data_IF_143543980248
#
_entry.id   IF_143543980248
#
_cell.length_a   1.000
_cell.length_b   1.000
_cell.length_c   1.000
_cell.angle_alpha   90.00
_cell.angle_beta   90.00
_cell.angle_gamma   90.00
#
_symmetry.space_group_name_H-M   'P 1'
#
loop_
_entity.id
_entity.type
_entity.pdbx_description
1 polymer ?
#
# COMPACT_ATOMS: atom_id res chain seq x y z
N UNK A 1 -39.64 4.10 60.22
CA UNK A 1 -39.38 2.91 59.66
C UNK A 1 -39.44 2.96 58.31
N UNK A 2 -39.34 4.42 57.71
CA UNK A 2 -39.56 4.58 56.27
C UNK A 2 -38.26 5.05 55.78
N UNK A 3 -36.68 5.47 56.54
CA UNK A 3 -35.37 6.09 55.90
C UNK A 3 -34.98 4.74 55.58
N UNK A 4 -34.69 3.40 55.69
CA UNK A 4 -33.71 2.29 55.95
C UNK A 4 -33.87 1.61 54.29
N UNK A 5 -35.23 1.57 53.59
CA UNK A 5 -35.56 1.19 52.05
C UNK A 5 -34.81 1.69 51.11
N UNK A 6 -35.30 3.47 51.81
CA UNK A 6 -35.05 4.21 50.33
C UNK A 6 -33.55 4.64 49.88
N UNK A 7 -32.18 3.88 51.02
CA UNK A 7 -31.40 3.91 51.08
C UNK A 7 -30.76 2.86 50.47
N UNK A 8 -31.69 1.46 50.47
CA UNK A 8 -31.18 0.57 49.88
C UNK A 8 -31.51 0.29 48.63
N UNK A 9 -32.26 1.27 48.11
CA UNK A 9 -32.72 0.79 46.57
C UNK A 9 -31.47 2.07 45.56
N UNK A 10 -31.15 2.96 46.41
CA UNK A 10 -30.18 4.41 45.73
C UNK A 10 -29.00 3.63 45.57
N UNK A 11 -28.24 2.60 46.80
CA UNK A 11 -27.19 1.87 46.46
C UNK A 11 -26.89 0.43 45.47
N UNK A 12 -28.10 -0.18 45.25
CA UNK A 12 -28.11 -1.01 44.13
C UNK A 12 -28.24 -0.17 42.89
N UNK A 13 -29.01 1.27 42.40
CA UNK A 13 -29.09 1.97 41.36
C UNK A 13 -26.69 2.11 41.30
N UNK A 14 -26.56 2.55 41.92
CA UNK A 14 -25.19 2.78 41.84
C UNK A 14 -24.36 1.71 41.19
N UNK A 15 -24.64 0.95 42.36
CA UNK A 15 -23.99 -0.53 41.64
C UNK A 15 -24.11 -0.73 40.43
N UNK A 16 -25.26 -0.84 39.44
CA UNK A 16 -25.65 -1.04 37.93
C UNK A 16 -24.85 -0.28 37.13
N UNK A 17 -24.71 0.96 37.43
CA UNK A 17 -24.53 2.30 36.57
C UNK A 17 -23.27 1.69 36.22
N UNK A 18 -22.01 1.70 36.88
CA UNK A 18 -20.53 1.21 36.78
C UNK A 18 -20.44 -0.02 35.77
N UNK A 19 -21.01 -0.64 35.99
CA UNK A 19 -20.14 -2.13 35.43
C UNK A 19 -20.88 -2.18 33.44
N UNK A 20 -22.15 -1.01 32.94
CA UNK A 20 -22.12 -0.69 31.75
C UNK A 20 -20.92 0.20 31.58
N UNK A 21 -20.20 1.40 31.96
CA UNK A 21 -19.12 2.34 31.40
C UNK A 21 -18.16 1.30 31.31
N UNK A 22 -17.44 0.52 32.37
CA UNK A 22 -16.46 -0.63 32.13
C UNK A 22 -16.20 -1.68 30.94
N UNK A 23 -17.33 -2.25 30.63
CA UNK A 23 -17.58 -2.67 29.33
C UNK A 23 -16.91 -1.88 28.15
N UNK A 24 -17.91 -0.98 28.15
CA UNK A 24 -17.54 0.23 26.74
C UNK A 24 -16.21 0.92 26.64
N UNK A 25 -15.47 0.67 27.36
CA UNK A 25 -14.11 1.01 27.36
C UNK A 25 -12.80 -0.15 26.92
N UNK A 26 -13.84 -1.84 27.00
CA UNK A 26 -13.05 -2.57 27.19
C UNK A 26 -12.25 -2.82 25.58
N UNK A 27 -13.35 -2.49 24.68
CA UNK A 27 -12.78 -2.65 22.75
C UNK A 27 -12.84 -1.69 22.61
N UNK A 28 -12.32 -0.47 22.96
CA UNK A 28 -12.04 0.96 22.48
C UNK A 28 -10.60 1.10 21.24
N UNK A 29 -10.86 0.97 20.37
CA UNK A 29 -9.71 0.60 19.67
C UNK A 29 -9.45 1.90 18.59
N UNK A 30 -8.33 3.42 19.03
CA UNK A 30 -8.01 4.30 18.11
C UNK A 30 -7.31 4.07 16.89
N UNK A 31 -7.25 3.99 15.71
CA UNK A 31 -6.73 3.51 14.39
C UNK A 31 -6.45 4.37 13.87
N UNK A 32 -4.86 4.80 13.70
CA UNK A 32 -4.25 6.28 13.05
C UNK A 32 -3.91 5.25 11.67
N UNK A 33 -4.45 5.62 10.70
CA UNK A 33 -4.31 5.54 8.95
C UNK A 33 -4.24 6.44 8.09
N UNK A 34 -3.69 6.54 6.92
CA UNK A 34 -3.61 7.27 5.99
C UNK A 34 -4.96 7.25 4.90
N UNK A 35 -5.68 6.52 4.73
CA UNK A 35 -6.95 5.85 3.82
C UNK A 35 -8.05 6.80 3.76
N UNK A 36 -7.96 8.07 2.78
CA UNK A 36 -8.55 9.15 2.75
C UNK A 36 -9.21 9.31 2.06
N UNK A 37 -9.04 8.70 0.42
CA UNK A 37 -9.81 9.04 -0.78
C UNK A 37 -11.20 8.21 -1.22
N UNK A 38 -11.44 8.30 -1.79
CA UNK A 38 -12.93 7.28 -2.06
C UNK A 38 -13.06 6.22 -1.55
N UNK A 39 -12.15 5.36 -2.61
CA UNK A 39 -11.34 4.15 -2.49
C UNK A 39 -11.40 3.31 -1.14
N UNK A 40 -10.39 4.05 -0.68
CA UNK A 40 -9.38 3.33 0.79
C UNK A 40 -10.52 3.68 1.68
N UNK A 41 -11.25 5.07 1.79
CA UNK A 41 -12.24 5.09 2.81
C UNK A 41 -13.13 4.53 2.86
N UNK A 42 -13.96 3.18 1.36
CA UNK A 42 -14.48 2.78 1.63
C UNK A 42 -13.91 1.06 2.32
N UNK A 43 -12.95 0.89 1.95
CA UNK A 43 -11.79 -0.17 2.46
C UNK A 43 -11.59 -0.07 3.98
N UNK A 44 -11.11 1.00 4.38
CA UNK A 44 -10.82 0.70 5.98
C UNK A 44 -12.44 0.42 6.64
N UNK A 45 -13.39 1.31 6.50
CA UNK A 45 -14.56 1.14 6.52
C UNK A 45 -15.36 -0.18 6.83
N UNK A 46 -14.90 -1.16 5.86
CA UNK A 46 -15.00 -2.45 6.15
C UNK A 46 -14.43 -3.40 7.03
N UNK A 47 -12.92 -2.57 7.78
CA UNK A 47 -12.32 -3.12 9.15
C UNK A 47 -13.16 -2.80 10.44
N UNK A 48 -13.40 -1.13 9.76
CA UNK A 48 -14.41 -0.74 11.03
C UNK A 48 -15.49 -1.63 11.47
N UNK A 49 -16.65 -2.01 10.40
CA UNK A 49 -17.81 -2.60 10.42
C UNK A 49 -17.49 -4.09 11.14
N UNK A 50 -16.32 -4.90 10.89
CA UNK A 50 -16.17 -5.84 10.89
C UNK A 50 -15.47 -5.80 12.51
N UNK A 51 -14.77 -4.76 12.97
CA UNK A 51 -14.18 -4.67 14.43
C UNK A 51 -15.23 -4.13 15.27
N UNK A 52 -16.59 -3.80 14.59
CA UNK A 52 -17.75 -3.14 15.59
C UNK A 52 -19.08 -4.59 15.45
N UNK A 53 -18.75 -5.44 14.22
CA UNK A 53 -19.61 -6.79 14.56
C UNK A 53 -18.82 -7.82 15.38
N UNK A 54 -17.23 -7.40 15.57
CA UNK A 54 -16.60 -7.96 17.15
C UNK A 54 -17.00 -7.78 18.56
N UNK A 55 -17.99 -6.68 18.52
CA UNK A 55 -17.82 -6.37 20.03
C UNK A 55 -16.73 -4.50 20.36
N UNK A 56 -16.34 -4.19 19.24
CA UNK A 56 -14.95 -3.16 18.87
C UNK A 56 -15.88 -1.80 19.17
N UNK A 57 -15.33 -0.55 19.28
CA UNK A 57 -15.55 0.59 19.25
C UNK A 57 -13.89 1.53 18.72
N UNK A 58 -14.87 1.23 17.36
CA UNK A 58 -13.94 1.94 16.49
C UNK A 58 -13.72 3.54 16.35
N UNK A 59 -12.21 3.85 16.65
CA UNK A 59 -11.94 5.15 16.62
C UNK A 59 -11.04 5.87 15.73
N UNK A 60 -11.58 6.44 14.60
CA UNK A 60 -10.89 6.52 13.17
C UNK A 60 -10.40 7.87 13.61
N UNK A 61 -8.84 7.27 13.13
CA UNK A 61 -7.73 8.79 13.21
C UNK A 61 -7.12 8.70 12.16
N UNK A 62 -7.79 9.31 11.04
CA UNK A 62 -6.96 9.50 9.84
C UNK A 62 -6.45 10.76 9.13
N UNK A 63 -4.93 10.36 8.64
CA UNK A 63 -4.10 11.42 8.26
C UNK A 63 -3.88 11.53 6.92
N UNK A 64 -4.11 12.73 5.88
CA UNK A 64 -3.52 12.39 4.78
C UNK A 64 -2.04 12.15 4.47
N UNK A 65 -1.85 11.53 3.72
CA UNK A 65 -0.60 11.05 3.04
C UNK A 65 0.07 10.16 4.32
N UNK A 66 1.16 9.20 3.89
CA UNK A 66 1.13 8.04 4.04
C UNK A 66 2.74 8.40 5.14
N UNK A 67 3.39 9.42 4.41
CA UNK A 67 4.34 10.13 5.52
C UNK A 67 3.90 10.56 6.72
N UNK A 68 2.79 11.67 6.07
CA UNK A 68 2.58 12.48 7.51
C UNK A 68 1.86 11.71 8.23
N UNK A 69 1.11 10.98 8.05
CA UNK A 69 0.58 9.83 9.45
C UNK A 69 1.61 8.75 9.86
N UNK A 70 2.71 8.23 9.36
CA UNK A 70 3.61 7.87 10.43
C UNK A 70 4.61 8.36 10.71
N UNK A 71 4.68 9.61 10.31
CA UNK A 71 5.17 10.17 11.18
C UNK A 71 4.61 10.57 12.67
N UNK A 72 3.33 11.32 12.39
CA UNK A 72 2.09 11.51 13.66
C UNK A 72 2.03 10.45 14.63
N UNK A 73 1.92 8.82 14.08
CA UNK A 73 2.38 8.08 14.61
C UNK A 73 3.30 7.81 15.42
N UNK A 74 4.84 7.73 15.12
CA UNK A 74 5.85 8.01 15.82
C UNK A 74 6.21 8.71 17.05
N UNK A 75 5.73 9.90 16.36
CA UNK A 75 5.57 10.71 17.51
C UNK A 75 4.69 10.70 18.58
N UNK A 76 3.70 10.39 18.41
CA UNK A 76 2.83 10.14 19.66
C UNK A 76 2.93 9.08 20.18
N UNK A 77 3.68 7.80 19.63
CA UNK A 77 4.56 6.79 20.45
C UNK A 77 5.55 7.57 21.76
N UNK A 78 6.51 8.37 21.16
CA UNK A 78 7.83 8.82 21.50
C UNK A 78 7.23 9.71 22.63
N UNK A 79 6.38 10.43 22.25
CA UNK A 79 5.73 11.32 23.62
C UNK A 79 4.25 10.74 24.52
N UNK A 80 4.43 9.45 24.46
CA UNK A 80 3.34 8.65 25.35
C UNK A 80 1.81 8.53 25.43
N UNK A 81 1.39 8.80 24.16
CA UNK A 81 0.16 8.67 23.53
C UNK A 81 -0.16 8.43 22.78
N UNK A 82 0.35 6.92 22.38
CA UNK A 82 -0.02 6.17 21.36
C UNK A 82 -0.85 6.26 21.08
N UNK A 83 -1.67 5.92 19.19
CA UNK A 83 -3.28 5.51 19.01
C UNK A 83 -2.74 3.75 19.63
N UNK A 84 -4.25 2.70 19.51
CA UNK A 84 -4.26 1.83 19.39
C UNK A 84 -3.38 0.73 18.72
N UNK A 85 -3.63 1.59 17.33
CA UNK A 85 -2.75 0.52 16.22
C UNK A 85 -2.42 1.69 14.92
N UNK A 86 -1.48 1.93 14.55
CA UNK A 86 -0.70 2.47 13.65
C UNK A 86 -0.35 1.62 12.18
N UNK A 87 -1.22 2.14 11.27
CA UNK A 87 -0.36 1.71 9.99
C UNK A 87 0.91 2.20 9.71
N UNK A 88 1.88 0.96 8.84
CA UNK A 88 2.81 1.23 8.10
C UNK A 88 2.65 0.28 6.84
N UNK A 89 3.71 0.42 6.16
CA UNK A 89 3.69 -0.82 4.97
C UNK A 89 4.78 -1.76 5.66
N UNK A 90 4.98 -3.24 5.09
CA UNK A 90 5.43 -4.11 4.65
C UNK A 90 6.62 -3.76 4.23
N UNK A 91 7.87 -3.20 5.44
CA UNK A 91 9.02 -2.25 5.32
C UNK A 91 10.13 -2.60 6.55
N UNK A 92 11.33 -2.05 6.54
CA UNK A 92 12.37 -1.86 7.75
C UNK A 92 11.43 -0.47 8.38
N UNK A 93 10.64 0.29 7.72
CA UNK A 93 10.39 1.55 8.74
C UNK A 93 9.90 1.54 10.14
N UNK A 94 9.73 0.17 10.52
CA UNK A 94 9.07 -0.04 12.36
C UNK A 94 10.43 -0.91 12.61
N UNK A 95 11.30 -1.10 12.48
CA UNK A 95 12.52 -2.25 12.98
C UNK A 95 13.09 -1.46 14.17
N UNK A 96 13.02 0.19 14.33
CA UNK A 96 13.73 0.83 15.38
C UNK A 96 12.87 0.77 16.37
N UNK A 97 11.61 0.84 15.74
CA UNK A 97 10.54 0.69 17.10
C UNK A 97 10.64 -0.41 18.11
N UNK A 98 10.60 -1.72 17.20
CA UNK A 98 10.99 -2.87 17.64
C UNK A 98 12.34 -2.80 18.57
N UNK A 99 13.09 -2.12 18.21
CA UNK A 99 14.19 -2.62 18.78
C UNK A 99 14.05 -1.57 20.08
N UNK A 100 13.54 -0.45 19.91
CA UNK A 100 13.77 0.64 21.39
C UNK A 100 12.03 0.34 22.25
N UNK A 101 11.72 -1.44 21.95
CA UNK A 101 10.75 -1.94 22.70
C UNK A 101 9.54 -1.46 22.52
N UNK A 102 9.08 -0.37 21.61
CA UNK A 102 7.90 0.51 21.80
C UNK A 102 6.62 -0.29 20.68
N UNK A 103 6.80 -1.15 20.46
CA UNK A 103 5.63 -2.24 19.86
C UNK A 103 5.59 -3.41 20.93
N UNK A 104 4.18 -4.02 20.93
CA UNK A 104 4.05 -5.32 20.95
C UNK A 104 4.12 -5.97 20.06
N UNK A 105 4.29 -6.98 20.22
CA UNK A 105 4.11 -8.73 19.40
C UNK A 105 3.04 -9.22 19.60
N UNK A 106 2.40 -9.36 18.27
CA UNK A 106 0.57 -10.35 17.85
C UNK A 106 1.17 -11.88 17.83
N UNK A 107 1.94 -12.31 18.85
CA UNK A 107 2.03 -13.62 18.66
C UNK A 107 0.91 -14.64 18.98
N UNK A 108 0.66 -14.24 20.02
CA UNK A 108 -0.86 -15.23 20.44
C UNK A 108 -1.82 -15.15 19.09
N UNK A 109 -1.98 -14.33 18.50
CA UNK A 109 -3.01 -14.20 17.13
C UNK A 109 -2.45 -15.04 16.11
N UNK A 110 -1.03 -14.47 15.94
CA UNK A 110 -0.46 -15.42 14.23
C UNK A 110 -0.70 -17.22 15.24
N UNK A 111 -0.22 -17.45 16.03
CA UNK A 111 -0.52 -18.73 16.46
C UNK A 111 -1.65 -19.50 16.34
N UNK A 112 -2.66 -18.82 17.15
CA UNK A 112 -3.87 -18.96 16.85
C UNK A 112 -4.55 -19.18 15.44
N UNK A 113 -4.01 -18.52 14.68
CA UNK A 113 -4.39 -18.57 13.19
C UNK A 113 -3.58 -19.17 11.93
N UNK A 114 -2.48 -19.59 12.41
CA UNK A 114 -1.40 -20.20 11.56
C UNK A 114 -1.15 -19.74 10.35
N UNK A 115 -0.30 -18.25 10.88
CA UNK A 115 -0.28 -17.36 10.26
C UNK A 115 1.08 -18.03 9.39
N UNK A 116 1.91 -18.99 10.10
CA UNK A 116 3.14 -19.38 9.08
C UNK A 116 2.89 -20.30 7.99
N UNK A 117 1.72 -20.75 8.09
CA UNK A 117 0.88 -21.43 7.09
C UNK A 117 -0.19 -21.01 5.65
N UNK A 118 -0.66 -19.80 6.21
CA UNK A 118 -1.70 -19.11 5.33
C UNK A 118 -1.04 -17.93 4.74
N UNK A 119 0.03 -17.43 4.95
CA UNK A 119 0.68 -15.93 4.31
C UNK A 119 2.21 -16.40 3.88
N UNK A 120 1.62 -15.32 2.07
CA UNK A 120 3.16 -15.89 1.74
C UNK A 120 4.30 -15.59 2.16
N UNK A 121 5.33 -15.83 2.33
CA UNK A 121 6.91 -15.89 2.28
C UNK A 121 7.41 -14.19 2.38
N UNK A 122 7.19 -13.39 1.40
CA UNK A 122 7.74 -12.27 1.19
C UNK A 122 6.78 -11.58 2.89
N UNK A 123 5.74 -11.56 2.76
CA UNK A 123 5.13 -11.26 3.83
C UNK A 123 5.42 -11.52 5.68
N UNK A 124 5.39 -12.65 5.46
CA UNK A 124 6.19 -13.52 6.51
C UNK A 124 7.30 -12.76 6.93
N UNK A 125 8.26 -13.02 5.93
CA UNK A 125 9.51 -12.21 6.25
C UNK A 125 9.48 -10.32 6.57
N UNK A 126 8.75 -9.59 6.06
CA UNK A 126 8.57 -8.26 6.81
C UNK A 126 7.61 -8.41 8.05
N UNK A 127 6.94 -9.09 8.58
CA UNK A 127 6.40 -9.06 9.80
C UNK A 127 7.01 -9.75 10.93
N UNK A 128 7.65 -10.75 10.35
CA UNK A 128 8.29 -11.24 11.39
C UNK A 128 9.50 -12.05 11.74
N UNK A 129 9.96 -10.33 13.04
CA UNK A 129 11.66 -9.87 13.11
C UNK A 129 11.55 -10.53 14.67
N UNK A 130 13.08 -11.07 14.41
CA UNK A 130 13.74 -11.79 15.89
C UNK A 130 12.95 -12.77 16.08
N UNK A 131 12.06 -13.91 15.04
CA UNK A 131 11.25 -14.54 15.51
C UNK A 131 9.72 -14.27 16.47
N UNK A 132 9.58 -13.61 16.70
CA UNK A 132 7.94 -12.62 16.74
C UNK A 132 7.19 -11.88 15.81
N UNK A 133 6.07 -11.95 15.63
CA UNK A 133 5.27 -10.71 14.67
C UNK A 133 5.32 -9.56 15.56
N UNK A 134 5.34 -8.66 14.87
CA UNK A 134 5.40 -7.53 15.59
C UNK A 134 4.27 -6.54 14.22
N UNK A 135 3.64 -6.60 13.40
CA UNK A 135 2.87 -6.55 12.69
C UNK A 135 1.70 -7.41 11.85
N UNK A 136 0.25 -6.67 12.12
CA UNK A 136 -0.89 -7.54 11.41
C UNK A 136 -0.91 -6.96 10.00
N UNK A 137 -0.62 -7.74 9.04
CA UNK A 137 -0.85 -7.49 7.64
C UNK A 137 -2.50 -7.12 7.06
N UNK A 138 -2.46 -6.65 6.20
CA UNK A 138 -3.97 -6.15 5.94
C UNK A 138 -4.20 -6.62 4.47
N UNK A 139 -3.44 -6.59 3.64
CA UNK A 139 -3.31 -6.76 2.05
C UNK A 139 -1.99 -7.58 1.93
N UNK A 140 -1.79 -7.55 0.31
CA UNK A 140 -1.13 -7.99 -0.61
C UNK A 140 -1.08 -6.57 -1.33
N UNK A 141 -0.27 -5.91 -1.67
CA UNK A 141 -0.63 -5.04 -3.03
C UNK A 141 0.50 -4.92 -3.96
N UNK A 142 0.26 -4.68 -5.11
CA UNK A 142 1.50 -4.11 -5.79
C UNK A 142 1.56 -2.81 -6.26
N UNK A 143 2.57 -1.53 -5.86
CA UNK A 143 2.60 -0.49 -5.90
C UNK A 143 2.79 0.24 -7.51
N UNK A 144 2.65 -0.99 -8.66
CA UNK A 144 2.97 -0.21 -10.04
C UNK A 144 2.28 -1.24 -10.86
N UNK A 145 0.60 -1.39 -11.04
CA UNK A 145 0.08 -1.68 -11.78
C UNK A 145 0.11 -0.42 -13.42
N UNK A 146 -0.48 -0.95 -14.48
CA UNK A 146 -0.71 -0.27 -15.63
C UNK A 146 -2.49 -0.35 -15.56
N UNK A 147 -3.17 0.77 -15.33
CA UNK A 147 -4.40 1.67 -15.82
C UNK A 147 -4.94 2.11 -16.80
N UNK A 148 -5.96 1.51 -17.66
CA UNK A 148 -6.17 2.43 -18.48
C UNK A 148 -7.38 2.55 -18.89
N UNK A 149 -8.02 3.34 -19.83
CA UNK A 149 -9.15 4.08 -20.15
C UNK A 149 -9.69 3.44 -20.97
N UNK A 150 -10.81 2.27 -20.97
CA UNK A 150 -11.09 1.56 -22.59
C UNK A 150 -11.78 2.82 -23.86
N UNK A 151 -12.32 3.28 -23.24
CA UNK A 151 -12.91 4.65 -24.43
C UNK A 151 -11.82 5.80 -24.56
N UNK A 152 -11.02 5.81 -24.11
CA UNK A 152 -9.77 6.60 -24.18
C UNK A 152 -9.40 6.14 -25.49
N UNK A 153 -8.51 4.66 -25.27
CA UNK A 153 -7.92 3.83 -25.99
C UNK A 153 -8.65 3.17 -27.34
N UNK A 154 -10.20 3.44 -27.79
CA UNK A 154 -10.96 2.86 -28.26
C UNK A 154 -10.94 4.34 -29.46
N UNK A 155 -11.05 5.13 -28.70
CA UNK A 155 -11.12 6.72 -29.47
C UNK A 155 -9.81 7.00 -30.06
N UNK A 156 -8.34 6.37 -29.58
CA UNK A 156 -7.15 6.28 -30.26
C UNK A 156 -6.95 5.58 -31.22
N UNK A 157 -7.82 4.21 -31.25
CA UNK A 157 -7.60 3.44 -32.33
C UNK A 157 -6.59 2.22 -32.11
N UNK A 158 -6.59 2.26 -30.19
CA UNK A 158 -5.95 1.39 -29.51
C UNK A 158 -7.07 0.27 -29.32
N UNK A 159 -6.63 -0.92 -30.09
CA UNK A 159 -7.07 -2.25 -29.68
C UNK A 159 -6.98 -3.30 -28.59
N UNK A 160 -5.52 -2.78 -28.25
CA UNK A 160 -5.26 -4.22 -27.76
C UNK A 160 -4.47 -3.64 -26.25
N UNK A 161 -4.03 -4.52 -25.29
CA UNK A 161 -3.10 -3.83 -24.52
C UNK A 161 -1.54 -3.70 -25.01
N UNK A 162 -0.62 -2.90 -24.42
CA UNK A 162 0.41 -3.09 -25.18
C UNK A 162 1.35 -4.25 -24.07
N UNK A 163 2.16 -4.37 -25.02
CA UNK A 163 3.28 -6.47 -24.77
C UNK A 163 4.65 -6.00 -24.33
N UNK A 164 5.32 -4.64 -24.88
CA UNK A 164 6.24 -3.82 -24.66
C UNK A 164 6.47 -2.81 -24.43
N UNK A 165 7.50 -1.96 -23.74
CA UNK A 165 7.59 -0.89 -23.82
C UNK A 165 7.48 0.12 -24.72
N UNK A 166 8.08 -0.48 -25.72
CA UNK A 166 7.65 0.10 -27.80
C UNK A 166 6.16 0.24 -27.36
N UNK A 167 5.83 -0.56 -27.84
CA UNK A 167 4.22 -0.87 -28.00
C UNK A 167 3.37 0.37 -26.81
N UNK A 168 3.82 0.47 -25.56
CA UNK A 168 3.38 1.44 -24.74
C UNK A 168 3.63 2.98 -25.56
N UNK A 169 4.97 3.15 -25.51
CA UNK A 169 5.08 4.55 -26.18
C UNK A 169 4.64 4.82 -27.40
N UNK A 170 4.25 3.96 -28.64
CA UNK A 170 3.36 3.98 -29.50
C UNK A 170 1.84 4.33 -28.94
N UNK A 171 1.59 3.61 -28.25
CA UNK A 171 0.06 3.85 -27.92
C UNK A 171 0.03 5.14 -27.08
N UNK A 172 1.04 5.63 -26.23
CA UNK A 172 0.84 6.96 -25.89
C UNK A 172 1.26 8.06 -26.98
N UNK A 173 1.67 7.81 -27.92
CA UNK A 173 2.12 8.82 -29.47
C UNK A 173 0.29 8.84 -29.95
N UNK A 174 -0.45 7.81 -29.73
CA UNK A 174 -1.54 7.92 -30.38
C UNK A 174 -2.97 8.14 -29.78
N UNK A 175 -2.72 8.73 -27.93
CA UNK A 175 -3.86 9.18 -27.36
C UNK A 175 -3.24 10.41 -27.60
N UNK A 176 -1.85 11.63 -27.18
CA UNK A 176 -1.71 12.41 -27.45
C UNK A 176 -2.41 12.76 -29.24
N UNK A 177 -1.76 12.18 -30.27
CA UNK A 177 -2.25 12.70 -31.55
C UNK A 177 -4.20 12.53 -31.26
N UNK A 178 -5.01 11.93 -30.22
CA UNK A 178 -6.37 11.76 -29.97
C UNK A 178 -6.73 13.06 -29.22
N UNK A 179 -5.88 13.93 -28.71
CA UNK A 179 -5.91 15.13 -28.09
C UNK A 179 -6.03 14.39 -26.40
N UNK A 180 -6.14 13.30 -26.11
CA UNK A 180 -6.11 12.89 -25.17
C UNK A 180 -4.76 12.53 -23.80
N UNK A 181 -4.88 13.03 -23.00
CA UNK A 181 -3.42 13.13 -21.74
C UNK A 181 -3.07 11.98 -22.08
N UNK A 182 -1.89 11.53 -22.46
CA UNK A 182 -1.52 9.92 -22.60
C UNK A 182 -1.24 9.77 -21.20
N UNK A 183 -0.68 10.18 -19.97
CA UNK A 183 0.09 9.33 -19.02
C UNK A 183 -0.77 10.41 -18.00
N UNK A 184 -1.67 9.75 -17.12
CA UNK A 184 -1.83 10.53 -15.96
C UNK A 184 -0.94 10.29 -14.93
N UNK A 185 -0.65 11.75 -14.26
CA UNK A 185 0.46 11.06 -12.94
C UNK A 185 0.64 12.17 -12.18
N UNK A 186 0.30 11.98 -10.81
CA UNK A 186 0.41 12.33 -9.58
C UNK A 186 1.75 12.85 -9.31
N UNK A 187 1.90 14.10 -9.02
CA UNK A 187 3.77 14.80 -9.35
C UNK A 187 4.13 15.24 -8.14
N UNK A 188 4.00 13.76 -7.55
CA UNK A 188 4.15 13.98 -5.78
C UNK A 188 5.67 12.85 -5.81
N UNK A 189 6.53 12.92 -4.73
CA UNK A 189 7.98 11.81 -5.16
C UNK A 189 7.69 10.72 -4.78
N UNK A 190 6.50 9.97 -4.01
CA UNK A 190 6.17 8.44 -3.80
C UNK A 190 5.83 8.06 -4.91
N UNK A 191 5.10 8.93 -5.86
CA UNK A 191 4.55 8.10 -6.77
C UNK A 191 5.92 8.51 -8.11
N UNK A 192 6.53 9.08 -8.34
CA UNK A 192 7.51 9.09 -9.21
C UNK A 192 8.62 7.75 -8.92
N UNK A 193 8.30 7.79 -7.57
CA UNK A 193 9.63 6.73 -6.82
C UNK A 193 9.21 5.16 -7.28
N UNK A 194 7.86 4.98 -7.17
CA UNK A 194 7.00 3.90 -7.08
C UNK A 194 7.07 3.46 -9.01
N UNK A 195 7.02 4.76 -10.00
CA UNK A 195 6.63 4.96 -11.28
C UNK A 195 8.21 4.28 -11.80
N UNK A 196 9.09 4.52 -10.76
CA UNK A 196 10.83 4.08 -11.69
C UNK A 196 10.88 2.55 -11.08
N UNK A 197 10.35 1.89 -9.98
CA UNK A 197 10.38 0.86 -9.13
C UNK A 197 9.39 -0.09 -10.30
N UNK A 198 8.57 0.35 -11.14
CA UNK A 198 7.84 -0.62 -12.21
C UNK A 198 8.69 -0.81 -13.54
N UNK A 199 9.08 0.62 -13.63
CA UNK A 199 9.73 0.57 -14.81
C UNK A 199 11.05 -0.33 -15.03
N UNK A 200 11.85 -0.24 -13.58
CA UNK A 200 12.88 -0.99 -13.47
C UNK A 200 12.37 -2.17 -13.43
N UNK A 201 11.89 -2.79 -13.23
CA UNK A 201 11.38 -4.39 -13.13
C UNK A 201 11.09 -4.44 -14.47
N UNK A 202 10.09 -3.91 -14.92
CA UNK A 202 9.69 -4.16 -16.32
C UNK A 202 10.55 -4.28 -17.89
N UNK A 203 11.27 -3.07 -17.70
CA UNK A 203 12.62 -2.89 -18.51
C UNK A 203 13.43 -3.13 -18.29
N UNK A 204 14.12 -3.27 -16.83
CA UNK A 204 15.33 -4.27 -16.92
C UNK A 204 15.52 -4.95 -16.38
N UNK A 205 14.60 -5.58 -15.95
CA UNK A 205 14.13 -7.05 -15.66
C UNK A 205 14.47 -6.87 -13.96
N UNK A 206 13.99 -8.24 -13.57
CA UNK A 206 14.01 -8.76 -12.26
C UNK A 206 15.89 -8.67 -11.56
N UNK A 207 16.37 -9.05 -12.52
CA UNK A 207 18.25 -9.13 -12.03
C UNK A 207 18.64 -7.34 -12.12
N UNK A 208 18.61 -7.13 -12.48
CA UNK A 208 18.59 -5.51 -12.22
C UNK A 208 17.87 -4.71 -11.71
N UNK A 209 17.06 -5.26 -11.06
CA UNK A 209 16.09 -4.50 -9.86
C UNK A 209 16.78 -4.91 -8.12
N UNK A 210 16.71 -6.62 -8.76
CA UNK A 210 18.01 -7.02 -7.61
C UNK A 210 19.17 -6.60 -6.95
N UNK A 211 19.71 -6.62 -8.09
CA UNK A 211 21.37 -6.05 -8.15
C UNK A 211 21.51 -4.77 -7.80
N UNK A 212 20.22 -3.65 -8.05
CA UNK A 212 20.06 -2.80 -7.50
C UNK A 212 20.20 -2.33 -6.08
N UNK A 213 18.77 -2.87 -6.12
CA UNK A 213 18.35 -2.54 -4.32
C UNK A 213 18.72 -3.75 -3.09
N UNK A 214 19.14 -4.84 -3.55
CA UNK A 214 19.49 -5.82 -2.85
C UNK A 214 21.03 -5.76 -2.71
N UNK A 215 21.74 -6.01 -3.77
CA UNK A 215 23.08 -6.14 -4.22
C UNK A 215 23.65 -4.85 -3.95
N UNK A 216 22.80 -3.83 -4.04
CA UNK A 216 23.84 -2.25 -3.83
C UNK A 216 24.33 -2.28 -5.25
N UNK A 217 24.75 -2.56 -6.25
CA UNK A 217 25.92 -2.44 -7.66
C UNK A 217 26.44 -1.44 -8.45
N UNK A 218 26.79 -0.83 -7.78
CA UNK A 218 27.41 0.48 -8.05
C UNK A 218 27.58 0.40 -9.59
N UNK A 219 28.57 -0.98 -10.10
CA UNK A 219 28.97 -0.72 -11.33
C UNK A 219 27.56 -1.05 -12.34
N UNK A 220 26.91 -1.51 -12.03
CA UNK A 220 25.73 -1.89 -12.62
C UNK A 220 24.65 -0.68 -13.20
N UNK A 221 25.15 0.09 -11.84
CA UNK A 221 24.54 1.74 -12.13
C UNK A 221 24.71 2.82 -13.21
N UNK A 222 26.26 2.21 -13.38
CA UNK A 222 27.15 2.74 -14.37
C UNK A 222 26.94 2.29 -15.88
N UNK A 223 26.48 0.81 -16.02
CA UNK A 223 26.56 0.71 -17.06
C UNK A 223 25.63 1.35 -17.96
N UNK A 224 25.60 1.03 -19.21
CA UNK A 224 24.82 1.80 -20.63
C UNK A 224 23.60 1.07 -20.82
N UNK A 225 23.27 -0.24 -20.05
CA UNK A 225 22.03 -0.34 -19.79
C UNK A 225 20.89 -0.18 -19.63
N UNK A 226 22.09 0.12 -17.48
CA UNK A 226 20.75 0.99 -16.65
C UNK A 226 20.59 2.32 -16.94
N UNK A 227 21.50 3.25 -17.71
CA UNK A 227 21.30 4.38 -18.16
C UNK A 227 20.70 4.29 -19.08
N UNK A 228 20.13 3.41 -19.93
CA UNK A 228 18.99 3.21 -21.41
C UNK A 228 17.71 2.93 -20.21
N UNK A 229 17.33 2.43 -19.22
CA UNK A 229 16.62 2.32 -18.22
C UNK A 229 16.24 3.69 -17.62
N UNK A 230 16.96 4.60 -17.34
CA UNK A 230 16.66 6.20 -16.90
C UNK A 230 16.50 6.61 -17.82
N UNK A 231 17.11 6.31 -19.56
CA UNK A 231 16.55 7.48 -20.88
C UNK A 231 14.91 6.87 -20.52
N UNK A 232 14.80 5.75 -20.99
CA UNK A 232 13.24 5.69 -21.14
C UNK A 232 12.40 5.95 -20.32
N UNK A 233 12.74 5.82 -19.00
CA UNK A 233 11.71 5.89 -17.96
C UNK A 233 11.58 7.98 -17.78
N UNK A 234 12.67 8.89 -18.21
CA UNK A 234 12.41 10.00 -18.11
C UNK A 234 11.57 10.01 -19.62
N UNK A 235 11.65 9.61 -20.30
CA UNK A 235 10.81 9.88 -21.59
C UNK A 235 9.11 9.83 -21.20
N UNK A 236 9.01 8.89 -20.15
CA UNK A 236 7.57 8.77 -19.81
C UNK A 236 6.94 10.24 -19.40
N UNK A 237 8.06 11.59 -18.89
CA UNK A 237 7.82 12.80 -18.61
C UNK A 237 6.98 13.58 -19.87
N UNK A 238 7.36 12.94 -20.97
CA UNK A 238 6.90 13.58 -22.14
C UNK A 238 5.31 13.40 -22.54
N UNK A 239 5.04 12.86 -21.86
CA UNK A 239 3.13 12.23 -21.85
C UNK A 239 2.66 12.73 -20.57
N UNK A 240 3.04 13.29 -19.46
CA UNK A 240 2.36 13.97 -19.05
C UNK A 240 1.92 15.12 -18.96
N UNK A 241 0.83 15.41 -18.38
CA UNK A 241 0.61 17.33 -18.52
C UNK A 241 0.71 18.01 -17.36
N UNK A 242 0.66 19.21 -17.89
CA UNK A 242 1.38 20.45 -17.09
C UNK A 242 0.64 20.53 -15.65
N UNK A 243 -0.18 20.33 -15.29
CA UNK A 243 -0.66 20.13 -14.22
C UNK A 243 -0.68 18.58 -13.22
N UNK A 244 0.31 18.12 -13.46
CA UNK A 244 0.68 16.83 -12.84
C UNK A 244 1.23 17.41 -11.69
N UNK A 245 2.50 18.77 -11.60
CA UNK A 245 3.16 18.49 -10.10
C UNK A 245 1.77 18.41 -8.81
N UNK A 246 2.36 18.34 -7.72
CA UNK A 246 1.44 17.68 -6.55
C UNK A 246 0.17 17.54 -6.65
N UNK A 247 -0.49 16.94 -7.84
CA UNK A 247 -1.59 16.42 -7.86
C UNK A 247 -0.85 15.12 -7.06
N UNK A 248 -2.49 14.70 -6.52
CA UNK A 248 -2.51 13.62 -5.77
C UNK A 248 -3.31 12.35 -6.67
N UNK A 249 -2.36 11.03 -6.24
CA UNK A 249 -2.93 10.27 -7.10
C UNK A 249 -4.20 9.73 -7.66
N UNK A 250 -5.59 9.76 -6.41
CA UNK A 250 -6.78 9.85 -6.79
C UNK A 250 -6.94 10.63 -8.18
N UNK A 251 -6.75 11.86 -7.99
CA UNK A 251 -6.81 12.72 -9.06
C UNK A 251 -6.55 12.55 -10.44
N UNK A 252 -5.35 12.23 -10.35
CA UNK A 252 -4.73 11.09 -11.78
C UNK A 252 -5.78 10.11 -11.99
N UNK A 253 -6.41 9.26 -11.12
CA UNK A 253 -7.00 7.92 -11.45
C UNK A 253 -8.10 8.81 -12.05
N UNK A 254 -8.64 9.83 -11.57
CA UNK A 254 -9.95 10.64 -11.94
C UNK A 254 -9.70 10.45 -13.61
N UNK A 255 -8.81 11.36 -13.60
CA UNK A 255 -8.87 11.58 -15.46
C UNK A 255 -8.79 10.19 -16.39
N UNK A 256 -8.46 9.21 -15.70
CA UNK A 256 -8.39 7.24 -16.60
C UNK A 256 -9.81 7.63 -16.44
N UNK A 257 -10.55 7.53 -15.25
CA UNK A 257 -12.75 6.85 -14.96
C UNK A 257 -12.67 7.88 -15.53
N UNK A 258 -12.38 9.52 -16.15
CA UNK A 258 -13.27 10.36 -17.17
C UNK A 258 -12.40 10.09 -18.27
N UNK A 259 -11.95 9.57 -18.80
CA UNK A 259 -11.56 9.68 -20.01
C UNK A 259 -10.32 10.25 -20.39
N UNK A 260 -10.25 11.78 -19.73
CA UNK A 260 -9.66 12.62 -19.41
C UNK A 260 -7.81 11.99 -20.16
N UNK A 261 -7.74 10.96 -19.48
CA UNK A 261 -6.20 10.22 -19.48
C UNK A 261 -6.58 8.85 -19.82
N UNK A 262 -5.54 8.88 -21.05
CA UNK A 262 -5.20 7.10 -21.58
C UNK A 262 -4.61 5.90 -20.27
N UNK A 263 -3.64 6.60 -20.00
CA UNK A 263 -3.15 4.94 -18.79
C UNK A 263 -2.71 6.00 -17.72
N UNK A 264 -2.58 5.28 -16.41
CA UNK A 264 -1.76 5.52 -15.24
C UNK A 264 -0.89 4.62 -14.90
N UNK A 265 -0.17 4.63 -14.29
CA UNK A 265 1.15 3.87 -13.49
C UNK A 265 0.74 4.32 -12.22
N UNK A 266 0.33 3.20 -11.72
CA UNK A 266 -0.24 3.34 -10.12
C UNK A 266 -0.29 2.20 -9.34
N UNK A 267 -0.24 2.14 -8.46
CA UNK A 267 -0.56 0.71 -7.17
C UNK A 267 -2.14 0.24 -7.76
N UNK A 268 -2.32 -0.92 -7.09
CA UNK A 268 -3.52 -1.74 -6.83
C UNK A 268 -4.81 -0.80 -6.15
N UNK A 269 -4.26 0.06 -5.48
CA UNK A 269 -5.59 0.69 -4.88
C UNK A 269 -6.13 1.90 -6.01
N UNK A 270 -5.65 1.90 -6.72
CA UNK A 270 -6.24 2.79 -7.67
C UNK A 270 -7.69 2.13 -8.14
N UNK A 271 -7.67 1.29 -8.19
CA UNK A 271 -8.95 0.34 -8.25
C UNK A 271 -10.14 0.34 -7.80
N UNK A 272 -9.72 0.60 -6.16
CA UNK A 272 -10.68 1.45 -5.22
C UNK A 272 -11.61 2.26 -5.74
N UNK A 273 -11.12 3.42 -6.55
CA UNK A 273 -11.21 5.10 -7.11
C UNK A 273 -12.31 4.08 -8.50
N UNK A 274 -11.96 3.20 -8.93
CA UNK A 274 -12.72 3.19 -9.90
C UNK A 274 -14.10 1.88 -9.87
N UNK A 275 -13.90 1.43 -8.65
CA UNK A 275 -14.75 0.74 -8.19
C UNK A 275 -16.14 1.63 -7.21
N UNK A 276 -15.55 2.80 -6.81
CA UNK A 276 -16.24 3.91 -6.27
C UNK A 276 -17.24 5.11 -7.46
N UNK A 277 -16.50 4.53 -8.52
CA UNK A 277 -17.10 4.92 -9.61
C UNK A 277 -18.14 4.65 -10.64
N UNK A 278 -18.05 3.43 -9.84
CA UNK A 278 -19.36 1.91 -10.66
C UNK A 278 -18.78 1.80 -11.68
N UNK A 279 -17.62 2.02 -12.02
CA UNK A 279 -16.53 1.20 -13.31
C UNK A 279 -16.19 -0.54 -13.09
N UNK A 280 -16.48 -0.98 -14.05
CA UNK A 280 -16.26 -2.53 -14.03
C UNK A 280 -14.55 -3.08 -14.66
N UNK A 281 -13.91 -3.67 -13.99
CA UNK A 281 -12.01 -4.56 -14.51
C UNK A 281 -12.70 -4.90 -16.01
N UNK A 282 -12.18 -4.43 -17.21
CA UNK A 282 -12.37 -5.13 -18.28
C UNK A 282 -13.44 -4.72 -19.36
N UNK A 283 -14.63 -3.93 -18.60
CA UNK A 283 -15.53 -2.93 -19.36
C UNK A 283 -15.39 -1.57 -19.79
N UNK A 284 -15.03 -0.74 -18.63
CA UNK A 284 -14.98 0.38 -18.79
C UNK A 284 -13.54 0.74 -18.60
N UNK A 285 -12.66 -0.03 -17.78
CA UNK A 285 -10.93 -0.01 -17.72
C UNK A 285 -10.51 -1.53 -17.54
N UNK A 286 -9.15 -1.23 -17.84
CA UNK A 286 -8.44 -2.78 -18.22
C UNK A 286 -7.09 -2.14 -17.52
N UNK A 287 -5.92 -3.63 -17.32
CA UNK A 287 -5.15 -3.36 -16.31
C UNK A 287 -4.63 -4.67 -16.61
N UNK A 288 -2.73 -3.94 -16.35
CA UNK A 288 -2.05 -4.65 -16.76
C UNK A 288 -1.19 -4.95 -15.69
N UNK A 289 -0.17 -5.88 -15.30
CA UNK A 289 1.20 -5.81 -13.92
C UNK A 289 2.32 -5.29 -14.87
N UNK A 290 2.16 -5.27 -16.27
CA UNK A 290 3.94 -5.04 -16.36
C UNK A 290 3.49 -5.37 -18.20
N UNK A 291 4.68 -5.59 -18.95
CA UNK A 291 4.68 -6.29 -20.36
C UNK A 291 5.34 -8.24 -20.13
N UNK A 292 4.32 -8.43 -21.08
CA UNK A 292 4.36 -9.79 -20.86
C UNK A 292 3.70 -10.80 -19.91
N UNK A 293 4.23 -12.24 -20.76
CA UNK A 293 3.21 -12.97 -19.94
C UNK A 293 4.14 -13.15 -18.64
N UNK A 294 5.32 -12.93 -18.18
CA UNK A 294 6.32 -12.90 -17.39
C UNK A 294 6.89 -11.69 -16.61
N UNK A 295 5.58 -10.96 -16.53
CA UNK A 295 5.96 -9.74 -15.76
C UNK A 295 6.55 -9.64 -14.02
N UNK A 296 6.92 -9.11 -13.93
CA UNK A 296 7.48 -9.01 -12.30
C UNK A 296 5.85 -8.97 -11.95
N UNK A 297 5.87 -9.41 -10.45
CA UNK A 297 5.08 -8.68 -9.28
C UNK A 297 5.71 -8.02 -8.24
N UNK A 298 5.39 -6.68 -8.18
CA UNK A 298 5.96 -5.81 -6.92
C UNK A 298 5.42 -6.33 -5.83
N UNK A 299 6.09 -6.69 -4.87
CA UNK A 299 5.28 -7.36 -3.79
C UNK A 299 5.20 -6.69 -2.63
N UNK A 300 4.57 -5.79 -2.09
CA UNK A 300 3.77 -5.17 -0.65
C UNK A 300 2.88 -5.27 -0.02
N UNK A 301 2.77 -4.42 1.35
CA UNK A 301 1.57 -4.91 1.84
C UNK A 301 1.37 -3.55 3.14
N UNK A 302 0.21 -3.64 3.24
CA UNK A 302 -0.46 -2.82 4.26
C UNK A 302 -0.43 -3.68 5.68
N UNK A 303 0.27 -2.63 6.84
CA UNK A 303 0.38 -3.57 8.15
C UNK A 303 -0.29 -2.60 9.00
N UNK A 304 -0.50 -2.76 9.89
CA UNK A 304 -0.48 -2.20 11.38
C UNK A 304 0.15 -2.75 12.16
N UNK A 305 1.20 -2.04 13.21
CA UNK A 305 1.96 -2.16 14.36
C UNK A 305 0.96 -1.58 15.56
N UNK A 306 1.29 -2.74 16.86
CA UNK A 306 0.60 -2.17 17.84
C UNK A 306 1.72 -1.72 18.71
N UNK A 307 1.20 -0.47 18.99
CA UNK A 307 2.52 0.30 20.10
C UNK A 307 2.59 0.02 21.80
N UNK A 308 3.54 -0.61 22.10
CA UNK A 308 3.00 -0.76 23.35
C UNK A 308 2.48 0.14 24.42
N UNK A 309 1.14 -1.16 25.06
CA UNK A 309 0.55 -0.14 25.90
C UNK A 309 0.70 -1.17 27.43
N UNK A 310 0.25 -0.36 28.49
CA UNK A 310 0.54 -1.37 29.75
C UNK A 310 -0.92 -1.54 30.32
N UNK A 311 -2.29 -1.05 29.74
CA UNK A 311 -3.34 -1.56 29.74
C UNK A 311 -3.87 -2.91 29.47
N UNK A 312 -3.95 -3.53 30.91
CA UNK A 312 -4.82 -4.52 29.65
C UNK A 312 -6.18 -4.68 28.45
N UNK A 313 -7.04 -3.67 29.02
CA UNK A 313 -8.03 -3.48 28.22
C UNK A 313 -7.69 -2.74 26.62
N UNK A 314 -6.81 -2.42 26.43
CA UNK A 314 -6.04 -2.01 25.29
C UNK A 314 -5.35 -2.78 24.34
N UNK A 315 -4.68 -3.88 25.33
CA UNK A 315 -4.04 -4.98 24.82
C UNK A 315 -4.78 -6.19 24.38
N UNK A 316 -6.36 -6.25 25.03
CA UNK A 316 -6.90 -7.11 24.74
C UNK A 316 -7.84 -6.41 23.00
N UNK A 317 -8.12 -4.89 23.09
CA UNK A 317 -8.88 -4.26 22.07
C UNK A 317 -6.90 -4.41 20.96
N UNK A 318 -6.10 -4.32 20.73
CA UNK A 318 -4.77 -4.77 19.64
C UNK A 318 -5.21 -6.26 19.40
N UNK A 319 -5.41 -7.14 20.46
CA UNK A 319 -5.46 -8.38 19.90
C UNK A 319 -6.78 -8.93 19.01
N UNK A 320 -7.86 -7.91 19.20
CA UNK A 320 -9.37 -8.10 18.76
C UNK A 320 -9.07 -7.93 17.50
N UNK A 321 -8.48 -6.67 17.21
CA UNK A 321 -7.96 -5.80 15.80
C UNK A 321 -7.25 -6.83 14.94
N UNK A 322 -6.22 -7.38 15.84
CA UNK A 322 -5.36 -8.21 15.02
C UNK A 322 -6.09 -9.70 13.99
N UNK A 323 -6.83 -9.95 15.30
CA UNK A 323 -7.88 -11.05 14.95
C UNK A 323 -8.76 -10.83 13.64
N UNK A 324 -9.58 -9.46 13.87
CA UNK A 324 -10.85 -9.17 13.13
C UNK A 324 -9.54 -8.45 11.88
N UNK A 325 -8.68 -8.17 11.83
CA UNK A 325 -8.10 -7.69 10.56
C UNK A 325 -7.44 -8.98 9.45
N UNK A 326 -7.36 -10.28 9.93
CA UNK A 326 -7.06 -11.06 9.22
C UNK A 326 -8.02 -12.36 9.19
N UNK A 327 -9.01 -11.88 9.76
CA UNK A 327 -10.22 -13.08 9.27
C UNK A 327 -10.32 -13.01 7.58
N UNK A 328 -11.04 -14.14 7.05
CA UNK A 328 -11.26 -14.57 5.75
C UNK A 328 -12.33 -13.81 5.56
N UNK A 329 -13.19 -13.57 6.05
CA UNK A 329 -14.42 -12.70 5.67
C UNK A 329 -13.96 -10.83 5.66
N UNK A 330 -13.27 -10.56 6.38
CA UNK A 330 -13.07 -9.40 6.54
C UNK A 330 -11.55 -9.24 5.59
N UNK A 331 -10.85 -9.96 5.26
CA UNK A 331 -9.86 -9.82 3.94
C UNK A 331 -10.52 -9.80 2.40
N UNK A 332 -11.62 -10.50 1.95
CA UNK A 332 -12.41 -10.39 1.07
C UNK A 332 -12.54 -9.47 0.80
N UNK A 333 -13.74 -9.37 1.69
CA UNK A 333 -14.37 -7.60 1.91
C UNK A 333 -13.65 -6.32 2.15
N UNK A 334 -12.53 -6.26 2.12
CA UNK A 334 -11.36 -5.13 2.24
C UNK A 334 -10.86 -5.18 1.03
N UNK A 335 -10.59 -5.97 0.25
CA UNK A 335 -9.70 -6.42 -0.72
C UNK A 335 -10.66 -5.97 -2.17
N UNK A 336 -11.58 -6.21 -1.88
CA UNK A 336 -12.74 -5.86 -2.70
C UNK A 336 -13.03 -4.36 -2.72
N UNK A 337 -12.90 -3.43 -1.35
CA UNK A 337 -13.04 -2.06 -1.92
C UNK A 337 -11.25 -0.99 -2.01
N UNK A 338 -10.30 -1.99 -1.42
CA UNK A 338 -9.26 -1.35 -1.81
C UNK A 338 -8.47 -1.28 -2.97
N UNK A 339 -9.04 -2.40 -3.50
CA UNK A 339 -8.36 -2.84 -5.02
C UNK A 339 -6.96 -4.24 -4.72
N UNK A 340 -6.66 -4.34 -3.63
CA UNK A 340 -5.27 -5.27 -3.36
C UNK A 340 -5.87 -6.79 -3.09
N UNK A 341 -4.69 -7.26 -2.78
CA UNK A 341 -5.43 -9.10 -3.00
C UNK A 341 -5.18 -9.65 -1.40
N UNK A 342 -6.09 -10.36 -0.84
CA UNK A 342 -6.04 -10.88 0.22
C UNK A 342 -4.74 -11.55 0.91
N UNK A 343 -4.11 -11.11 2.03
CA UNK A 343 -2.78 -11.20 2.42
C UNK A 343 -3.30 -12.83 2.69
N UNK A 344 -3.98 -13.79 3.28
CA UNK A 344 -4.58 -15.37 3.28
C UNK A 344 -4.38 -15.68 1.87
N UNK A 345 -3.86 -17.27 2.06
CA UNK A 345 -3.90 -18.33 0.71
C UNK A 345 -5.02 -19.58 0.75
N UNK A 346 -5.68 -19.08 1.75
CA UNK A 346 -6.80 -19.31 1.97
C UNK A 346 -8.23 -19.58 1.94
N UNK A 347 -8.32 -18.22 1.40
CA UNK A 347 -10.00 -17.72 1.14
C UNK A 347 -10.45 -18.10 -0.33
N UNK A 348 -11.57 -17.70 -0.36
CA UNK A 348 -12.38 -17.79 -2.27
C UNK A 348 -12.19 -16.60 -2.39
N UNK A 349 -11.14 -16.90 -3.58
CA UNK A 349 -10.74 -15.30 -4.31
C UNK A 349 -11.83 -15.04 -5.73
N UNK A 350 -12.37 -15.65 -5.71
CA UNK A 350 -14.05 -15.68 -6.89
C UNK A 350 -14.65 -14.50 -7.27
N UNK A 351 -14.48 -13.91 -5.71
CA UNK A 351 -15.84 -12.88 -5.73
C UNK A 351 -14.51 -11.30 -6.29
N UNK A 352 -13.95 -11.42 -6.33
CA UNK A 352 -12.66 -10.88 -6.80
C UNK A 352 -12.87 -10.64 -8.13
N UNK A 353 -12.74 -8.98 -8.15
CA UNK A 353 -12.77 -8.43 -9.86
C UNK A 353 -11.39 -9.19 -11.12
N UNK A 354 -11.86 -9.26 -12.31
CA UNK A 354 -10.39 -9.31 -13.05
C UNK A 354 -9.20 -8.99 -12.73
N UNK A 355 -8.77 -7.73 -12.47
CA UNK A 355 -7.33 -7.43 -12.10
C UNK A 355 -6.88 -8.07 -10.74
N UNK A 356 -7.66 -8.10 -9.43
CA UNK A 356 -7.48 -8.74 -8.49
C UNK A 356 -7.21 -10.30 -8.57
N UNK A 357 -7.91 -10.95 -9.57
CA UNK A 357 -7.75 -12.72 -9.85
C UNK A 357 -6.43 -13.08 -10.75
N UNK A 358 -6.30 -11.61 -11.33
CA UNK A 358 -4.59 -12.12 -12.32
C UNK A 358 -4.16 -11.62 -10.80
N UNK A 359 -4.16 -11.04 -10.54
CA UNK A 359 -2.81 -10.35 -8.79
C UNK A 359 -2.63 -11.75 -8.52
N UNK A 360 -3.78 -12.15 -7.96
CA UNK A 360 -3.65 -13.89 -7.06
C UNK A 360 -2.79 -14.80 -8.02
N UNK A 361 -3.37 -14.74 -9.37
CA UNK A 361 -2.55 -15.87 -10.56
C UNK A 361 -1.21 -15.78 -10.33
N UNK A 362 -0.89 -14.61 -10.33
CA UNK A 362 0.75 -14.59 -10.34
C UNK A 362 1.46 -14.52 -9.17
N UNK A 363 0.58 -14.34 -7.99
CA UNK A 363 1.30 -14.57 -7.06
C UNK A 363 1.37 -16.01 -6.61
N UNK A 364 0.91 -16.62 -7.62
CA UNK A 364 0.95 -18.80 -7.16
C UNK A 364 2.18 -18.83 -8.05
N UNK A 365 3.21 -17.57 -8.60
CA UNK A 365 4.28 -18.17 -9.40
C UNK A 365 5.47 -17.28 -8.42
N UNK A 366 6.36 -17.97 -7.38
CA UNK A 366 7.22 -17.66 -6.35
C UNK A 366 8.26 -16.49 -7.27
N UNK A 367 8.63 -17.23 -8.88
CA UNK A 367 9.56 -16.94 -9.75
C UNK A 367 9.32 -15.32 -10.19
N UNK A 368 7.95 -14.60 -9.94
CA UNK A 368 7.52 -13.31 -10.52
C UNK A 368 7.79 -12.35 -9.29
N UNK A 369 7.54 -12.95 -8.14
CA UNK A 369 7.81 -12.16 -6.99
C UNK A 369 8.60 -11.26 -6.72
N UNK A 370 8.63 -9.73 -6.73
CA UNK A 370 9.91 -9.32 -6.25
C UNK A 370 9.61 -8.20 -5.19
N UNK A 371 10.69 -8.34 -4.01
CA UNK A 371 10.00 -7.42 -2.82
C UNK A 371 10.55 -6.07 -3.66
N UNK A 372 9.24 -5.21 -2.69
CA UNK A 372 9.50 -3.79 -2.81
C UNK A 372 11.08 -3.28 -2.15
N UNK A 373 11.27 -1.97 -2.71
CA UNK A 373 12.82 -1.54 -2.03
C UNK A 373 12.44 -1.16 -0.35
N UNK A 374 11.67 -1.33 -0.23
CA UNK A 374 11.46 -0.74 1.08
C UNK A 374 11.74 -2.36 2.16
N UNK A 375 11.66 -3.30 1.43
CA UNK A 375 11.78 -4.74 2.44
C UNK A 375 13.34 -4.96 2.35
N UNK A 376 14.13 -4.09 1.21
CA UNK A 376 15.34 -4.41 0.76
C UNK A 376 16.26 -3.37 1.56
N UNK A 377 16.15 -2.35 1.13
CA UNK A 377 17.30 -1.13 1.52
C UNK A 377 16.43 -0.40 3.35
N UNK A 378 17.41 -0.14 3.50
CA UNK A 378 17.01 0.93 5.15
C UNK A 378 16.29 2.16 4.38
N UNK A 379 15.26 3.10 5.25
CA UNK A 379 14.24 3.95 5.05
C UNK A 379 15.77 5.34 4.58
N UNK A 380 16.76 5.31 5.57
CA UNK A 380 17.52 6.49 4.98
C UNK A 380 18.19 6.39 3.32
N UNK A 381 18.12 5.14 2.48
CA UNK A 381 19.04 5.05 1.60
C UNK A 381 17.49 4.80 0.89
N UNK A 382 16.45 4.68 0.88
CA UNK A 382 15.28 4.92 0.33
C UNK A 382 14.60 6.19 0.06
N UNK A 383 14.75 7.11 1.21
CA UNK A 383 14.42 8.63 0.87
C UNK A 383 15.80 8.80 -0.29
N UNK A 384 16.90 9.02 0.48
CA UNK A 384 17.90 9.39 -0.67
C UNK A 384 17.96 8.98 -2.23
N UNK A 385 17.86 7.62 -2.93
CA UNK A 385 17.52 7.16 -3.91
C UNK A 385 15.72 7.77 -4.56
N UNK A 386 14.81 7.82 -3.09
CA UNK A 386 13.92 8.77 -3.72
C UNK A 386 13.93 10.17 -4.42
N UNK A 387 14.88 10.82 -3.08
CA UNK A 387 15.22 12.24 -4.00
C UNK A 387 16.40 12.50 -5.14
N UNK A 388 16.73 11.43 -5.46
CA UNK A 388 17.31 11.49 -6.94
C UNK A 388 16.56 10.94 -8.04
N UNK A 389 15.60 10.31 -7.80
CA UNK A 389 14.63 10.00 -8.97
C UNK A 389 13.86 11.09 -9.04
N UNK A 390 13.25 12.09 -8.03
CA UNK A 390 12.06 12.92 -7.96
C UNK A 390 13.02 13.89 -8.54
N UNK A 391 14.49 14.46 -8.48
CA UNK A 391 15.51 15.30 -9.34
C UNK A 391 15.31 15.28 -10.49
N UNK A 392 15.79 13.36 -10.73
CA UNK A 392 15.71 13.26 -11.98
C UNK A 392 14.24 13.42 -12.91
N UNK A 393 13.35 13.22 -12.19
CA UNK A 393 11.83 13.37 -13.27
C UNK A 393 11.99 14.88 -13.56
N UNK A 394 12.05 15.56 -12.51
CA UNK A 394 11.75 16.93 -12.53
C UNK A 394 12.87 18.11 -13.25
N UNK A 395 13.82 17.77 -13.30
CA UNK A 395 14.89 18.75 -14.00
C UNK A 395 15.22 18.09 -15.55
N UNK A 396 16.07 19.16 -16.05
CA UNK A 396 17.04 18.35 -16.98
C UNK A 396 18.52 17.97 -17.07
N UNK A 397 18.55 16.77 -15.80
CA UNK A 397 19.27 16.29 -15.41
C UNK A 397 19.62 14.97 -16.11
N UNK A 398 20.71 14.64 -16.74
CA UNK A 398 21.49 13.49 -17.76
C UNK A 398 20.92 11.91 -17.17
N UNK A 399 21.15 10.91 -17.74
CA UNK A 399 20.79 9.80 -17.02
C UNK A 399 22.01 9.64 -16.45
N UNK A 400 23.03 9.67 -17.51
CA UNK A 400 24.70 9.70 -16.60
C UNK A 400 24.52 9.73 -15.24
N UNK A 401 24.84 11.86 -15.03
CA UNK A 401 24.03 12.31 -13.38
C UNK A 401 23.36 11.85 -12.91
N UNK A 402 22.56 11.19 -13.28
CA UNK A 402 21.43 10.20 -12.64
C UNK A 402 22.27 8.95 -12.09
N UNK A 403 22.62 8.34 -13.04
CA UNK A 403 23.50 7.58 -12.28
C UNK A 403 24.62 7.40 -10.95
N UNK A 404 25.31 8.71 -11.50
CA UNK A 404 26.42 9.12 -10.35
C UNK A 404 25.46 9.42 -9.12
N UNK A 405 24.29 9.90 -9.42
CA UNK A 405 23.76 10.55 -8.10
C UNK A 405 23.19 9.07 -7.39
N UNK A 406 22.94 8.25 -8.12
CA UNK A 406 22.40 6.98 -7.49
C UNK A 406 23.54 6.21 -6.74
N UNK A 407 24.71 6.32 -7.32
CA UNK A 407 26.07 5.39 -6.80
C UNK A 407 25.86 6.55 -5.73
N UNK A 408 26.35 7.58 -5.95
CA UNK A 408 26.49 8.62 -4.05
C UNK A 408 25.62 7.88 -3.17
N UNK A 409 24.45 8.16 -3.56
CA UNK A 409 23.20 7.46 -2.53
C UNK A 409 23.72 6.14 -1.73
N UNK A 410 23.85 5.09 -2.73
CA UNK A 410 24.43 3.57 -2.52
C UNK A 410 25.36 3.41 -1.56
N UNK A 411 26.61 4.51 -1.71
CA UNK A 411 27.70 4.57 -0.67
C UNK A 411 27.25 5.26 0.59
N UNK A 412 26.16 6.32 0.66
CA UNK A 412 26.13 6.31 2.10
C UNK A 412 25.17 5.56 2.73
N UNK A 413 24.16 4.73 2.12
CA UNK A 413 23.19 4.36 3.10
C UNK A 413 23.59 2.43 2.79
#
# INVERSE_FOLDING_TARGET
MTNDITRLALAVALACGTVGAAHAQANRAEVLHWWTSGGESAAVKELANAYKAAGGTWVDAAIAGGEQARAAAVNRMVGGTPPTAAQFNTSKQFLDLIDQGMLNNVDVVAAANNWDKILPAPILSAIKIKGHFYAVPVDIHMPAWFWYSKPAFAKAGIATEPKTPDELFADLDKLKAAGIVPLAFGGQPWQEKITFYAWLANVGGPDMYMKLYRDKDAGLVMSPQFKAVLTSFKRLHNYVDAGSPNRNWNDATAMVISGKAGVQIMGDWAKGEFATAHQTAGKEFGCFPGFGPKSPYLVAGDVFVFPKVSDPAQVKSQQLLATVFTSPATQVAFSNKKGSIPIRTDVDVKSLDLCAQQGVAIMKDVSRQLPTPEMLITPDLEGSLQDVITKFWNTNQSADDAAKAIVAALKNG
#
